data_IF_201710889690
#
_entry.id   IF_201710889690
#
_cell.length_a   1.000
_cell.length_b   1.000
_cell.length_c   1.000
_cell.angle_alpha   90.00
_cell.angle_beta   90.00
_cell.angle_gamma   90.00
#
_symmetry.space_group_name_H-M   'P 1'
#
loop_
_entity.id
_entity.type
_entity.pdbx_description
1 polymer ?
#
# COMPACT_ATOMS: atom_id res chain seq x y z
N UNK A 1 14.93 6.62 -31.37
CA UNK A 1 15.75 5.81 -30.79
C UNK A 1 15.50 5.07 -29.83
N UNK A 2 15.43 3.94 -29.86
CA UNK A 2 14.91 3.09 -28.81
C UNK A 2 16.04 2.95 -28.04
N UNK A 3 16.24 3.81 -26.67
CA UNK A 3 17.44 3.12 -26.02
C UNK A 3 16.49 1.84 -24.91
N UNK A 4 16.44 0.70 -25.41
CA UNK A 4 16.42 -0.37 -23.98
C UNK A 4 17.14 -0.31 -23.15
N UNK A 5 16.87 0.64 -21.48
CA UNK A 5 17.86 0.37 -20.64
C UNK A 5 17.25 -0.67 -20.25
N UNK A 6 17.91 -1.64 -19.60
CA UNK A 6 17.75 -3.40 -18.96
C UNK A 6 17.44 -2.37 -17.59
N UNK A 7 15.93 -3.22 -17.18
CA UNK A 7 15.01 -2.65 -16.01
C UNK A 7 14.69 -4.18 -15.54
N UNK A 8 15.06 -4.50 -13.78
CA UNK A 8 14.47 -5.18 -13.25
C UNK A 8 14.09 -4.76 -11.90
N UNK A 9 12.58 -5.32 -11.62
CA UNK A 9 11.74 -5.91 -10.17
C UNK A 9 12.40 -6.19 -8.96
N UNK A 10 13.86 -6.34 -8.62
CA UNK A 10 14.00 -7.25 -7.78
C UNK A 10 13.61 -7.63 -6.70
N UNK A 11 12.51 -6.65 -6.35
CA UNK A 11 11.38 -6.99 -5.32
C UNK A 11 10.11 -5.93 -4.70
N UNK A 12 9.49 -6.85 -4.58
CA UNK A 12 8.07 -5.93 -4.31
C UNK A 12 7.42 -6.36 -2.45
N UNK A 13 7.02 -5.13 -2.22
CA UNK A 13 6.45 -5.60 -0.84
C UNK A 13 4.97 -4.22 -0.23
N UNK A 14 4.41 -4.89 -0.01
CA UNK A 14 3.46 -4.12 0.88
C UNK A 14 2.84 -4.24 2.51
N UNK A 15 2.33 -3.08 2.74
CA UNK A 15 1.88 -3.11 4.21
C UNK A 15 0.65 -2.35 3.81
N UNK A 16 -0.25 -2.66 5.29
CA UNK A 16 -1.54 -1.82 4.98
C UNK A 16 -2.21 -1.43 6.65
N UNK A 17 -2.73 -0.61 6.78
CA UNK A 17 -2.97 -0.32 7.93
C UNK A 17 -3.33 -1.65 8.91
N UNK A 18 -3.71 -1.72 10.57
CA UNK A 18 -4.37 -2.68 10.82
C UNK A 18 -5.83 -2.73 11.02
N UNK A 19 -6.33 -1.74 11.24
CA UNK A 19 -8.02 -1.22 10.93
C UNK A 19 -8.53 -1.89 9.50
N UNK A 20 -8.79 -3.34 9.37
CA UNK A 20 -10.09 -3.21 7.86
C UNK A 20 -11.31 -3.01 8.57
N UNK A 21 -11.82 -2.47 7.49
CA UNK A 21 -13.39 -1.72 7.56
C UNK A 21 -14.26 -2.29 6.33
N UNK A 22 -15.37 -3.22 6.40
CA UNK A 22 -16.47 -3.69 5.32
C UNK A 22 -17.00 -2.88 4.88
N UNK A 23 -17.05 -3.00 3.65
CA UNK A 23 -17.82 -2.07 2.53
C UNK A 23 -19.42 -2.29 3.35
N UNK A 24 -19.48 -2.96 4.61
CA UNK A 24 -20.94 -3.63 5.14
C UNK A 24 -21.37 -1.96 5.86
N UNK A 25 -20.09 -2.77 7.30
CA UNK A 25 -19.59 -1.25 8.10
C UNK A 25 -20.21 -0.08 7.65
N UNK A 26 -19.29 0.13 6.06
CA UNK A 26 -18.92 1.51 6.20
C UNK A 26 -20.24 2.22 5.30
N UNK A 27 -21.07 1.17 4.74
CA UNK A 27 -22.39 1.57 4.52
C UNK A 27 -23.46 1.58 5.32
N UNK A 28 -23.37 1.04 6.14
CA UNK A 28 -24.13 0.98 7.70
C UNK A 28 -24.24 2.80 8.60
N UNK A 29 -23.19 2.96 8.19
CA UNK A 29 -22.46 3.83 9.42
C UNK A 29 -22.52 5.21 8.41
N UNK A 30 -22.70 5.88 7.43
CA UNK A 30 -22.69 6.52 6.07
C UNK A 30 -24.28 6.02 5.63
N UNK A 31 -25.18 5.70 6.31
CA UNK A 31 -26.34 5.06 5.93
C UNK A 31 -27.03 4.90 4.09
N UNK A 32 -25.74 4.29 3.65
CA UNK A 32 -26.15 4.04 2.05
C UNK A 32 -26.69 2.15 2.14
N UNK A 33 -26.98 2.02 0.96
CA UNK A 33 -27.52 0.69 1.15
C UNK A 33 -27.13 -0.66 0.90
N UNK A 34 -26.98 -1.55 1.17
CA UNK A 34 -26.15 -2.61 1.28
C UNK A 34 -25.81 -3.36 0.23
N UNK A 35 -24.51 -2.90 -0.22
CA UNK A 35 -23.81 -3.66 -1.58
C UNK A 35 -23.71 -2.75 -2.40
N UNK A 36 -24.06 -1.17 -2.12
CA UNK A 36 -23.65 -0.10 -2.85
C UNK A 36 -22.10 0.34 -3.20
N UNK A 37 -21.09 0.02 -2.13
CA UNK A 37 -19.66 -0.04 -2.71
C UNK A 37 -19.10 -1.11 -3.69
N UNK A 38 -19.85 -2.18 -3.38
CA UNK A 38 -19.41 -3.15 -4.24
C UNK A 38 -19.84 -2.85 -5.76
N UNK A 39 -21.00 -2.73 -5.84
CA UNK A 39 -22.03 -2.21 -6.94
C UNK A 39 -21.54 -1.09 -7.91
N UNK A 40 -20.71 -0.05 -7.41
CA UNK A 40 -20.48 1.10 -7.70
C UNK A 40 -18.59 0.93 -7.88
N UNK A 41 -17.96 0.42 -6.98
CA UNK A 41 -16.23 0.66 -7.12
C UNK A 41 -15.61 -0.72 -7.28
N UNK A 42 -16.64 -1.99 -7.01
CA UNK A 42 -15.88 -3.13 -6.62
C UNK A 42 -15.02 -3.44 -5.53
N UNK A 43 -15.54 -1.97 -4.61
CA UNK A 43 -14.51 -2.95 -3.22
C UNK A 43 -15.67 -3.21 -2.25
N UNK A 44 -15.08 -4.31 -1.61
CA UNK A 44 -15.54 -4.97 -0.97
C UNK A 44 -15.00 -4.67 0.60
N UNK A 45 -13.93 -4.92 0.80
CA UNK A 45 -12.76 -4.17 2.15
C UNK A 45 -11.76 -3.21 1.84
N UNK A 46 -11.85 -2.37 2.98
CA UNK A 46 -10.40 -1.16 3.05
C UNK A 46 -9.73 -1.36 4.35
N UNK A 47 -8.75 -0.51 4.44
CA UNK A 47 -7.95 -0.41 5.58
C UNK A 47 -8.02 1.15 5.82
N UNK A 48 -8.50 1.76 7.11
CA UNK A 48 -8.24 2.80 7.68
C UNK A 48 -7.10 3.03 8.73
N UNK A 49 -6.28 3.85 8.40
CA UNK A 49 -4.67 3.76 9.26
C UNK A 49 -5.49 4.73 10.28
N UNK A 50 -5.15 4.51 11.97
CA UNK A 50 -5.80 5.22 12.97
C UNK A 50 -4.13 5.76 13.75
N UNK A 51 -3.55 5.59 13.38
CA UNK A 51 -2.16 5.47 14.48
C UNK A 51 -0.88 4.93 13.57
N UNK A 52 -0.74 4.70 12.15
CA UNK A 52 0.51 4.40 11.16
C UNK A 52 0.53 5.74 10.57
N UNK A 53 1.78 6.12 10.51
CA UNK A 53 2.23 7.12 9.98
C UNK A 53 2.61 6.37 8.35
N UNK A 54 2.68 7.31 7.52
CA UNK A 54 3.44 6.83 6.09
C UNK A 54 4.62 6.43 6.01
N UNK A 55 5.32 6.83 6.69
CA UNK A 55 6.66 6.27 7.17
C UNK A 55 6.89 4.82 7.43
N UNK A 56 6.05 4.44 8.36
CA UNK A 56 5.89 3.29 9.27
C UNK A 56 5.83 2.26 8.17
N UNK A 57 4.92 2.40 7.60
CA UNK A 57 4.30 1.69 6.73
C UNK A 57 4.96 1.28 5.00
N UNK A 58 5.36 2.58 5.00
CA UNK A 58 6.39 2.53 4.16
C UNK A 58 7.72 1.24 4.24
N UNK A 59 8.41 2.23 5.33
CA UNK A 59 9.51 1.30 5.91
C UNK A 59 9.04 -0.50 6.23
N UNK A 60 7.73 -0.99 6.23
CA UNK A 60 7.54 -2.12 6.46
C UNK A 60 7.36 -2.90 5.53
N UNK A 61 6.91 -2.10 4.00
CA UNK A 61 6.64 -2.45 3.02
C UNK A 61 8.28 -2.74 2.37
N UNK A 62 9.05 -1.42 2.08
CA UNK A 62 10.58 -1.65 1.89
C UNK A 62 10.99 -3.03 2.54
N UNK A 63 10.98 -3.30 4.09
CA UNK A 63 11.85 -4.97 4.26
C UNK A 63 10.82 -5.75 3.80
N UNK A 64 9.91 -6.57 3.99
CA UNK A 64 9.53 -7.11 2.72
C UNK A 64 10.39 -7.09 1.57
N UNK A 65 10.28 -6.12 0.55
CA UNK A 65 10.78 -5.95 -1.05
C UNK A 65 12.08 -6.16 -0.66
N UNK A 66 13.09 -5.78 0.32
CA UNK A 66 14.09 -6.33 0.38
C UNK A 66 14.85 -7.73 0.56
N UNK A 67 13.82 -8.14 1.49
CA UNK A 67 13.78 -9.83 1.62
C UNK A 67 13.86 -10.49 0.64
N UNK A 68 12.81 -9.92 -0.12
CA UNK A 68 12.14 -11.16 -1.57
C UNK A 68 13.55 -10.93 -2.59
N UNK A 69 13.89 -9.47 -2.67
CA UNK A 69 14.95 -9.59 -3.47
C UNK A 69 16.28 -9.60 -2.77
N UNK A 70 16.24 -10.73 -1.90
CA UNK A 70 18.00 -11.15 -0.93
C UNK A 70 19.02 -9.85 -0.77
N UNK A 71 18.25 -8.77 -0.55
CA UNK A 71 18.93 -7.44 -0.09
C UNK A 71 19.04 -7.16 1.40
N UNK A 72 20.05 -6.31 2.13
CA UNK A 72 19.71 -5.76 2.83
C UNK A 72 19.88 -4.00 3.03
N UNK A 73 19.14 -3.31 4.05
CA UNK A 73 19.44 -1.67 4.21
C UNK A 73 20.29 -1.10 3.54
N UNK A 74 21.56 -1.47 4.08
CA UNK A 74 22.92 -1.14 3.54
C UNK A 74 23.24 -1.18 2.44
N UNK A 75 22.77 -1.94 1.23
CA UNK A 75 22.71 -2.01 -0.07
C UNK A 75 21.84 -1.16 -0.82
N UNK A 76 21.57 -0.78 -0.27
CA UNK A 76 20.52 0.65 -0.73
C UNK A 76 21.47 1.88 -0.99
N UNK A 77 21.99 2.31 -1.78
CA UNK A 77 22.37 3.52 -2.05
C UNK A 77 21.79 4.99 -2.22
N UNK A 78 20.22 4.57 -2.78
CA UNK A 78 19.06 5.73 -2.94
C UNK A 78 17.72 5.29 -2.14
N UNK A 79 17.36 6.21 -1.79
CA UNK A 79 15.80 5.60 -1.20
C UNK A 79 14.84 6.60 -1.68
N UNK A 80 13.93 6.63 -2.83
CA UNK A 80 12.48 7.57 -3.27
C UNK A 80 11.58 7.21 -2.67
N UNK A 81 10.84 8.03 -1.67
CA UNK A 81 9.61 7.95 -1.37
C UNK A 81 8.63 8.94 -3.01
N UNK A 82 7.89 7.89 -3.13
CA UNK A 82 6.54 8.32 -3.92
C UNK A 82 5.09 8.60 -3.70
N UNK A 83 4.74 9.64 -2.26
CA UNK A 83 3.45 9.43 -1.79
C UNK A 83 3.11 10.76 -2.22
N UNK A 84 1.60 10.70 -2.63
CA UNK A 84 1.18 11.83 -3.01
C UNK A 84 0.26 12.72 -1.74
N UNK A 85 0.35 11.78 -0.41
CA UNK A 85 0.06 12.70 1.04
C UNK A 85 1.15 12.84 1.68
N UNK A 86 1.36 13.51 2.82
CA UNK A 86 2.16 13.36 3.90
C UNK A 86 1.18 13.40 5.57
N UNK A 87 2.04 13.06 6.19
CA UNK A 87 1.28 13.17 7.64
C UNK A 87 2.06 14.15 8.18
#
# INVERSE_FOLDING_TARGET
MHIAQPFNIAGVGTAVPECLVTSEELEQTLGLPKGWSEKYSGVRTRYHAEHETNSQLAAQALRQALDRAGLQPKDLNVVISAAATYD
#
